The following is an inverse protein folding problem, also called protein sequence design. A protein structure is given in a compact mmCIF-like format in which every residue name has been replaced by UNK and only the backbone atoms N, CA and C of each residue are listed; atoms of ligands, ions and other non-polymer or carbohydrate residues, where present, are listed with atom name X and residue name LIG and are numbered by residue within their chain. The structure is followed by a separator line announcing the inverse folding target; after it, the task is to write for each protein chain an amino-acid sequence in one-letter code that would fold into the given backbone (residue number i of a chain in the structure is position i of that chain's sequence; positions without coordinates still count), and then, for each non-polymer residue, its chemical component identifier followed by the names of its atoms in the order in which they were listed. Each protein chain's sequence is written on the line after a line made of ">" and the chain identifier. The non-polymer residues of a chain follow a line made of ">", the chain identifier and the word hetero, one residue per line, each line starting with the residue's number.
data_IF_117859893392
#
_entry.id   IF_117859893392
#
_cell.length_a   1.000
_cell.length_b   1.000
_cell.length_c   1.000
_cell.angle_alpha   90.00
_cell.angle_beta   90.00
_cell.angle_gamma   90.00
#
_symmetry.space_group_name_H-M   'P 1'
#
loop_
_entity.id
_entity.type
_entity.pdbx_description
1 polymer ?
#
# COMPACT_ATOMS: atom_id res chain seq x y z
N UNK A 1 -15.50 -5.10 58.27
CA UNK A 1 -14.75 -4.82 56.62
C UNK A 1 -15.64 -5.75 55.67
N UNK A 2 -16.10 -4.65 54.90
CA UNK A 2 -17.39 -4.73 53.49
C UNK A 2 -16.81 -6.07 52.32
N UNK A 3 -17.32 -7.15 52.82
CA UNK A 3 -17.31 -8.03 51.70
C UNK A 3 -17.45 -7.79 50.03
N UNK A 4 -18.56 -6.70 50.27
CA UNK A 4 -18.65 -6.28 49.10
C UNK A 4 -17.84 -5.16 47.71
N UNK A 5 -16.63 -4.63 48.71
CA UNK A 5 -16.17 -4.28 47.98
C UNK A 5 -14.43 -4.71 47.51
N UNK A 6 -14.69 -6.08 47.95
CA UNK A 6 -13.38 -6.27 47.09
C UNK A 6 -13.73 -7.30 45.51
N UNK A 7 -15.18 -7.49 45.68
CA UNK A 7 -16.10 -7.93 44.56
C UNK A 7 -15.82 -7.17 43.04
N UNK A 8 -15.75 -6.24 43.66
CA UNK A 8 -15.83 -5.03 42.74
C UNK A 8 -14.76 -4.67 42.27
N UNK A 9 -13.60 -4.63 42.92
CA UNK A 9 -12.10 -4.46 42.24
C UNK A 9 -11.76 -5.74 40.94
N UNK A 10 -11.99 -6.63 41.67
CA UNK A 10 -11.44 -8.36 40.75
C UNK A 10 -11.64 -8.19 39.29
N UNK A 11 -13.61 -7.48 39.34
CA UNK A 11 -14.16 -7.46 38.20
C UNK A 11 -13.60 -6.62 36.86
N UNK A 12 -12.97 -5.34 37.33
CA UNK A 12 -12.68 -4.22 37.09
C UNK A 12 -11.06 -4.71 36.37
N UNK A 13 -10.28 -5.23 37.27
CA UNK A 13 -8.62 -6.07 36.80
C UNK A 13 -9.40 -6.72 35.55
N UNK A 14 -10.21 -7.62 35.94
CA UNK A 14 -10.26 -8.78 34.60
C UNK A 14 -10.63 -8.09 33.44
N UNK A 15 -11.24 -7.14 33.06
CA UNK A 15 -11.84 -5.94 31.73
C UNK A 15 -10.46 -5.41 31.26
N UNK A 16 -9.80 -5.25 32.36
CA UNK A 16 -8.45 -4.31 31.79
C UNK A 16 -7.65 -5.04 31.13
N UNK A 17 -7.40 -6.32 31.28
CA UNK A 17 -6.56 -7.03 31.14
C UNK A 17 -6.87 -8.07 29.85
N UNK A 18 -8.32 -8.22 29.39
CA UNK A 18 -8.65 -8.20 27.89
C UNK A 18 -8.87 -7.49 26.77
N UNK A 19 -8.69 -6.14 27.43
CA UNK A 19 -8.33 -4.76 26.35
C UNK A 19 -6.82 -4.84 25.71
N UNK A 20 -5.32 -5.23 26.52
CA UNK A 20 -4.44 -5.52 26.42
C UNK A 20 -4.00 -6.81 25.80
N UNK A 21 -4.74 -7.63 24.94
CA UNK A 21 -4.61 -8.35 23.90
C UNK A 21 -4.40 -7.68 22.78
N UNK A 22 -3.14 -6.48 22.99
CA UNK A 22 -2.93 -5.61 21.39
C UNK A 22 -2.80 -6.64 20.62
N UNK A 23 -3.30 -6.87 19.64
CA UNK A 23 -2.56 -7.81 18.17
C UNK A 23 -1.73 -7.71 17.97
N UNK A 24 -0.92 -9.01 17.71
CA UNK A 24 0.73 -9.03 17.20
C UNK A 24 0.54 -8.37 16.32
N UNK A 25 1.67 -7.20 16.49
CA UNK A 25 2.39 -6.27 15.98
C UNK A 25 2.82 -7.29 14.76
N UNK A 26 2.06 -6.96 13.43
CA UNK A 26 2.43 -8.02 12.24
C UNK A 26 4.03 -7.52 11.95
N UNK A 27 5.10 -7.90 11.97
CA UNK A 27 6.43 -6.95 11.69
C UNK A 27 6.39 -7.22 9.72
N UNK A 28 6.57 -6.24 8.98
CA UNK A 28 6.69 -6.47 7.77
C UNK A 28 7.49 -5.15 7.69
N UNK A 29 7.88 -5.64 5.84
CA UNK A 29 8.49 -4.14 5.14
C UNK A 29 7.81 -4.00 3.91
N UNK A 30 7.38 -2.66 3.87
CA UNK A 30 6.85 -2.29 2.50
C UNK A 30 6.91 -1.09 2.26
N UNK A 31 8.32 -1.34 1.16
CA UNK A 31 9.27 0.29 1.04
C UNK A 31 10.25 -0.01 -0.25
N UNK A 32 10.70 0.79 -0.24
CA UNK A 32 12.09 0.92 -0.90
C UNK A 32 13.24 -0.15 -0.63
N UNK A 33 13.36 -0.70 0.34
CA UNK A 33 14.04 -1.28 0.83
C UNK A 33 13.86 -2.88 0.14
N UNK A 34 12.64 -3.14 1.19
CA UNK A 34 12.04 -4.55 -0.10
C UNK A 34 10.39 -4.76 0.40
N UNK A 35 9.97 -5.75 0.34
CA UNK A 35 8.30 -5.64 0.77
C UNK A 35 8.89 -7.43 1.08
N UNK A 36 8.61 -7.43 2.73
CA UNK A 36 7.88 -8.35 3.15
C UNK A 36 6.92 -8.45 4.51
N UNK A 37 6.77 -10.08 4.48
CA UNK A 37 5.55 -10.22 5.44
C UNK A 37 5.75 -11.35 6.30
N UNK A 38 5.28 -11.43 7.70
CA UNK A 38 5.50 -12.47 8.65
C UNK A 38 4.26 -13.34 8.39
N UNK A 39 3.41 -12.81 7.82
CA UNK A 39 2.25 -13.48 7.85
C UNK A 39 1.14 -13.51 6.31
N UNK A 40 0.83 -14.38 5.59
CA UNK A 40 0.15 -14.05 4.27
C UNK A 40 -0.67 -12.74 4.22
N UNK A 41 -0.43 -11.89 3.53
CA UNK A 41 -1.30 -10.71 3.40
C UNK A 41 -1.69 -10.62 1.83
N UNK A 42 -3.14 -10.27 1.77
CA UNK A 42 -3.87 -9.45 1.09
C UNK A 42 -3.61 -7.98 1.18
N UNK A 43 -3.25 -7.52 -0.10
CA UNK A 43 -3.10 -6.40 -0.67
C UNK A 43 -3.54 -5.69 -1.86
N UNK A 44 -4.38 -4.62 -1.88
CA UNK A 44 -5.14 -4.26 -2.85
C UNK A 44 -4.75 -2.97 -3.21
N UNK A 45 -4.69 -2.99 -4.68
CA UNK A 45 -3.94 -1.90 -5.45
C UNK A 45 -4.80 -0.99 -5.93
N UNK A 46 -4.81 0.65 -6.18
CA UNK A 46 -5.76 0.88 -7.12
C UNK A 46 -4.73 2.11 -7.84
N UNK A 47 -4.96 1.77 -8.70
CA UNK A 47 -4.32 2.81 -9.84
C UNK A 47 -4.66 3.93 -9.47
N UNK A 48 -3.92 5.17 -9.81
CA UNK A 48 -4.38 6.39 -9.97
C UNK A 48 -4.12 7.00 -10.96
N UNK A 49 -3.12 7.30 -11.56
CA UNK A 49 -2.87 7.87 -12.97
C UNK A 49 -1.51 7.62 -13.25
N UNK A 50 -0.72 7.74 -14.62
CA UNK A 50 0.55 7.98 -14.77
C UNK A 50 0.60 9.40 -15.68
N UNK A 51 2.09 9.93 -15.40
CA UNK A 51 2.30 10.87 -16.45
C UNK A 51 4.01 10.87 -16.77
N UNK A 52 4.24 10.21 -18.09
CA UNK A 52 5.38 9.98 -18.46
C UNK A 52 4.89 10.25 -19.85
N UNK A 53 6.53 9.89 -21.06
CA UNK A 53 6.84 9.77 -22.11
C UNK A 53 6.44 8.10 -22.68
N UNK A 54 6.59 7.47 -21.61
CA UNK A 54 6.31 6.15 -22.06
C UNK A 54 4.84 5.08 -21.82
N UNK A 55 4.80 3.73 -22.17
CA UNK A 55 3.92 2.61 -22.31
C UNK A 55 3.88 2.01 -20.88
N UNK A 56 3.98 2.28 -19.64
CA UNK A 56 4.20 1.45 -18.70
C UNK A 56 3.04 0.39 -18.22
N UNK A 57 4.32 -0.87 -17.36
CA UNK A 57 3.05 -1.82 -16.69
C UNK A 57 3.70 -2.38 -15.35
N UNK A 58 2.72 -1.98 -14.33
CA UNK A 58 3.27 -2.20 -12.79
C UNK A 58 3.17 -3.86 -12.39
N UNK A 59 4.12 -4.08 -12.02
CA UNK A 59 3.66 -5.60 -11.31
C UNK A 59 4.61 -6.14 -9.90
N UNK A 60 3.79 -7.48 -9.74
CA UNK A 60 4.61 -7.59 -8.58
C UNK A 60 6.05 -8.40 -8.65
N UNK A 61 6.81 -8.69 -8.30
CA UNK A 61 7.95 -9.28 -8.42
C UNK A 61 8.58 -9.95 -7.32
N UNK A 62 9.00 -11.71 -7.24
CA UNK A 62 9.38 -12.25 -6.56
C UNK A 62 11.12 -12.13 -6.43
N UNK A 63 11.70 -11.93 -5.28
CA UNK A 63 12.97 -11.66 -5.51
C UNK A 63 13.96 -12.54 -4.71
N UNK A 64 15.07 -13.25 -5.24
CA UNK A 64 15.81 -13.70 -4.81
C UNK A 64 17.44 -13.75 -5.19
N UNK A 65 18.20 -12.45 -3.95
CA UNK A 65 18.92 -11.94 -4.28
C UNK A 65 19.05 -10.94 -5.15
N UNK A 66 19.94 -10.69 -6.03
CA UNK A 66 19.93 -9.84 -7.37
C UNK A 66 18.74 -10.23 -8.32
N UNK A 67 17.84 -11.37 -8.41
CA UNK A 67 17.23 -11.91 -9.37
C UNK A 67 15.90 -11.69 -8.84
N UNK A 68 14.99 -10.82 -10.14
CA UNK A 68 13.83 -10.93 -10.25
C UNK A 68 12.75 -11.48 -11.19
N UNK A 69 11.71 -12.35 -10.38
CA UNK A 69 10.77 -12.74 -11.08
C UNK A 69 9.13 -12.51 -11.69
N UNK A 70 8.90 -11.98 -12.55
CA UNK A 70 7.19 -11.22 -12.41
C UNK A 70 6.62 -12.35 -11.99
N UNK A 71 5.63 -11.83 -10.94
CA UNK A 71 4.72 -12.95 -10.49
C UNK A 71 3.26 -12.66 -10.94
N UNK A 72 2.87 -11.27 -10.78
CA UNK A 72 1.67 -10.63 -11.20
C UNK A 72 1.91 -9.28 -11.65
N UNK A 73 1.32 -8.86 -13.09
CA UNK A 73 1.12 -7.61 -13.59
C UNK A 73 -0.35 -7.44 -12.80
N UNK A 74 0.21 -6.09 -12.23
CA UNK A 74 -0.88 -5.13 -11.66
C UNK A 74 -2.20 -4.57 -12.37
N UNK A 75 -1.60 -3.55 -13.32
CA UNK A 75 -1.72 -2.88 -14.54
C UNK A 75 -0.53 -2.41 -15.78
N UNK A 76 -1.78 -2.21 -17.15
CA UNK A 76 -0.67 -1.92 -17.75
C UNK A 76 -1.57 -0.98 -18.87
N UNK A 77 -1.18 0.30 -19.14
CA UNK A 77 -1.12 1.17 -19.89
C UNK A 77 -1.40 0.41 -21.33
N UNK A 78 -2.81 0.68 -22.06
CA UNK A 78 -2.71 0.10 -23.15
C UNK A 78 -2.47 1.32 -23.98
N UNK A 79 -2.32 2.34 -24.17
CA UNK A 79 -2.08 3.65 -24.84
C UNK A 79 -1.35 5.12 -24.26
N UNK A 80 -0.25 5.50 -24.49
CA UNK A 80 0.74 6.51 -24.09
C UNK A 80 -0.20 7.66 -23.23
N UNK A 81 -0.97 7.81 -23.75
CA UNK A 81 -1.74 9.20 -22.86
C UNK A 81 -3.16 9.18 -23.20
N UNK A 82 -4.05 10.15 -22.57
CA UNK A 82 -5.25 10.81 -22.83
C UNK A 82 -5.30 12.22 -22.96
N UNK A 83 -4.09 12.63 -22.13
CA UNK A 83 -3.91 14.27 -22.47
C UNK A 83 -2.74 14.68 -22.43
N UNK A 84 -2.02 15.99 -22.82
CA UNK A 84 -0.66 16.03 -23.15
C UNK A 84 0.08 16.05 -23.89
N UNK A 85 1.32 16.35 -24.03
CA UNK A 85 2.25 16.89 -25.48
C UNK A 85 2.91 15.64 -25.32
N UNK A 86 3.86 15.49 -26.59
CA UNK A 86 4.95 14.44 -26.43
C UNK A 86 6.12 14.81 -25.37
N UNK A 87 6.12 13.89 -24.63
CA UNK A 87 7.14 14.15 -23.19
C UNK A 87 6.42 13.99 -22.34
N UNK A 88 4.99 14.89 -22.21
CA UNK A 88 4.34 15.16 -20.75
C UNK A 88 3.22 14.71 -21.16
N UNK A 89 2.63 13.20 -21.38
CA UNK A 89 1.42 12.60 -20.78
C UNK A 89 0.47 12.02 -20.25
N UNK A 90 -0.82 12.62 -19.93
CA UNK A 90 -1.26 11.89 -18.76
C UNK A 90 -2.01 10.58 -18.79
N UNK A 91 -1.96 9.62 -18.17
CA UNK A 91 -2.61 8.47 -18.16
C UNK A 91 -3.75 8.57 -16.97
N UNK A 92 -4.93 8.23 -17.35
CA UNK A 92 -6.08 7.63 -16.87
C UNK A 92 -7.02 6.54 -16.90
N UNK A 93 -7.57 6.32 -15.40
CA UNK A 93 -8.71 5.21 -15.63
C UNK A 93 -9.59 4.74 -16.28
N UNK A 94 -9.78 3.81 -17.31
CA UNK A 94 -10.81 3.64 -18.32
C UNK A 94 -10.13 4.06 -19.91
N UNK A 95 -9.35 5.18 -19.99
CA UNK A 95 -8.63 4.99 -20.95
C UNK A 95 -7.03 4.32 -21.32
N UNK A 96 -6.24 4.99 -20.73
CA UNK A 96 -4.67 4.51 -20.37
C UNK A 96 -4.88 3.41 -20.03
N UNK A 97 -5.25 3.15 -18.42
CA UNK A 97 -5.75 1.74 -17.83
C UNK A 97 -6.86 1.81 -17.51
N UNK A 98 -7.31 0.05 -18.74
CA UNK A 98 -8.51 -0.50 -18.76
C UNK A 98 -8.82 -1.48 -17.36
N UNK A 99 -10.50 -1.80 -17.61
CA UNK A 99 -10.75 -2.10 -16.38
C UNK A 99 -11.04 -1.15 -14.74
N UNK A 100 -11.12 -2.35 -13.62
CA UNK A 100 -11.53 -1.29 -12.47
C UNK A 100 -10.77 -0.43 -11.91
N UNK A 101 -9.29 -0.54 -12.59
CA UNK A 101 -8.15 -0.07 -11.96
C UNK A 101 -7.54 -0.43 -10.45
N UNK A 102 -8.41 -1.56 -9.71
CA UNK A 102 -8.30 -2.69 -8.88
C UNK A 102 -7.41 -3.70 -8.98
N UNK A 103 -6.55 -4.18 -8.57
CA UNK A 103 -5.87 -5.33 -8.29
C UNK A 103 -5.50 -5.80 -6.89
N UNK A 104 -5.36 -7.15 -6.57
CA UNK A 104 -5.18 -7.52 -5.61
C UNK A 104 -4.12 -8.30 -5.62
N UNK A 105 -2.71 -8.66 -4.63
CA UNK A 105 -1.98 -9.69 -4.76
C UNK A 105 -2.29 -10.20 -3.60
N UNK A 106 -1.44 -11.60 -3.37
CA UNK A 106 -1.40 -11.82 -1.66
C UNK A 106 0.36 -12.14 -1.76
N UNK A 107 0.92 -11.49 -0.48
CA UNK A 107 2.32 -11.34 0.04
C UNK A 107 2.08 -12.89 0.82
N UNK A 108 3.16 -14.32 0.15
CA UNK A 108 3.09 -14.83 0.94
C UNK A 108 4.54 -14.43 2.10
N UNK A 109 3.78 -15.52 2.95
CA UNK A 109 4.98 -15.11 4.38
C UNK A 109 6.13 -15.37 4.25
N UNK A 110 7.06 -14.72 4.90
CA UNK A 110 8.63 -15.05 4.71
C UNK A 110 9.21 -15.11 3.46
N UNK A 111 8.51 -14.42 2.56
CA UNK A 111 8.90 -14.21 1.06
C UNK A 111 9.58 -13.00 0.98
N UNK A 112 10.46 -12.49 -0.05
CA UNK A 112 10.75 -11.16 -0.60
C UNK A 112 10.38 -10.97 -1.55
N UNK A 113 9.84 -9.78 -1.86
CA UNK A 113 9.03 -9.21 -2.65
C UNK A 113 9.79 -7.46 -3.22
N UNK A 114 9.08 -7.56 -4.64
CA UNK A 114 9.26 -5.69 -5.05
C UNK A 114 8.31 -5.45 -5.96
N UNK A 115 7.66 -4.33 -6.27
CA UNK A 115 7.20 -4.15 -7.37
C UNK A 115 8.08 -3.43 -8.51
N UNK A 116 7.31 -3.72 -9.71
CA UNK A 116 8.21 -3.47 -10.56
C UNK A 116 7.61 -2.68 -11.52
N UNK A 117 8.21 -1.70 -12.22
CA UNK A 117 7.48 -0.46 -13.43
C UNK A 117 8.74 -1.06 -14.66
N UNK A 118 7.86 -1.56 -15.58
CA UNK A 118 8.21 -2.14 -17.18
C UNK A 118 7.87 -1.03 -17.82
N UNK A 119 8.50 -0.56 -18.71
CA UNK A 119 8.39 0.64 -19.44
C UNK A 119 8.75 0.40 -21.12
N UNK A 120 7.87 0.66 -22.17
CA UNK A 120 8.17 0.63 -23.33
C UNK A 120 7.95 2.18 -24.05
N UNK A 121 9.15 2.62 -25.00
CA UNK A 121 9.09 3.79 -25.74
C UNK A 121 7.85 3.96 -26.81
N UNK A 122 7.99 4.90 -27.12
CA UNK A 122 7.21 5.20 -28.24
C UNK A 122 7.67 4.80 -29.30
N UNK A 123 8.66 4.16 -29.91
CA UNK A 123 9.24 3.70 -30.86
C UNK A 123 8.82 1.83 -30.98
N UNK A 124 8.30 1.42 -29.71
CA UNK A 124 8.49 0.29 -29.00
C UNK A 124 9.39 -0.34 -28.43
N UNK A 125 10.78 0.19 -28.35
CA UNK A 125 11.75 0.06 -27.60
C UNK A 125 11.59 -0.47 -26.34
N UNK A 126 12.71 -1.45 -25.79
CA UNK A 126 12.36 -2.07 -24.27
C UNK A 126 13.25 -0.61 -23.51
N UNK A 127 12.83 -0.15 -22.67
CA UNK A 127 13.45 0.87 -21.83
C UNK A 127 13.83 0.27 -20.41
N UNK A 128 13.31 -1.04 -20.03
CA UNK A 128 13.30 -2.08 -18.82
C UNK A 128 12.55 -2.11 -17.74
N UNK A 129 12.85 -2.03 -16.58
CA UNK A 129 11.99 -2.21 -15.54
C UNK A 129 13.03 -1.64 -14.09
N UNK A 130 12.74 -0.60 -13.62
CA UNK A 130 13.10 0.08 -12.33
C UNK A 130 11.75 -0.72 -11.10
N UNK A 131 12.66 -1.29 -10.50
CA UNK A 131 12.13 -1.36 -8.89
C UNK A 131 11.72 -0.50 -7.91
N UNK A 132 10.53 -0.81 -6.64
CA UNK A 132 10.59 0.07 -6.05
C UNK A 132 11.80 -0.57 -4.90
N UNK A 133 12.87 -1.30 -4.79
CA UNK A 133 13.91 -1.71 -3.99
C UNK A 133 14.81 -1.13 -4.69
N UNK A 134 15.72 -0.12 -4.62
CA UNK A 134 16.52 0.74 -4.67
C UNK A 134 17.88 0.19 -5.35
N UNK A 135 18.38 -1.10 -4.33
CA UNK A 135 19.48 -2.00 -4.27
C UNK A 135 19.22 -2.87 -5.90
N UNK A 136 18.26 -3.28 -6.34
CA UNK A 136 17.91 -4.04 -7.42
C UNK A 136 18.37 -2.69 -8.69
N UNK A 137 17.98 -1.94 -8.47
CA UNK A 137 18.68 -0.47 -9.48
C UNK A 137 19.38 -0.64 -9.63
N UNK A 138 20.33 -0.15 -11.04
CA UNK A 138 21.00 0.28 -11.56
C UNK A 138 22.12 1.07 -10.73
N UNK A 139 23.31 0.99 -9.90
CA UNK A 139 23.85 1.89 -9.32
C UNK A 139 23.33 2.47 -8.09
N UNK A 140 22.13 1.13 -7.18
CA UNK A 140 21.44 2.03 -6.00
C UNK A 140 20.34 2.95 -6.34
N UNK A 141 19.83 3.47 -7.68
CA UNK A 141 19.30 4.37 -7.85
C UNK A 141 17.90 4.17 -6.90
N UNK A 142 17.25 5.28 -5.76
CA UNK A 142 15.62 5.38 -6.16
C UNK A 142 14.92 5.52 -7.20
N UNK A 143 13.84 4.62 -7.72
CA UNK A 143 13.24 4.50 -8.36
C UNK A 143 11.39 4.85 -8.06
N UNK A 144 11.35 4.88 -6.51
CA UNK A 144 10.33 4.82 -6.39
C UNK A 144 9.94 5.20 -5.08
N UNK A 145 9.23 5.96 -4.96
CA UNK A 145 8.35 7.07 -3.24
C UNK A 145 7.28 6.00 -2.69
N UNK A 146 7.17 5.86 -1.39
CA UNK A 146 6.30 5.80 -0.46
C UNK A 146 5.76 6.75 0.28
N UNK A 147 4.51 6.96 0.65
CA UNK A 147 4.20 8.21 1.18
C UNK A 147 2.66 7.99 1.78
N UNK A 148 2.05 8.96 2.46
CA UNK A 148 0.56 9.01 2.60
C UNK A 148 -0.28 9.70 1.41
N UNK A 149 -1.46 8.65 1.35
CA UNK A 149 -2.46 8.76 0.36
C UNK A 149 -2.72 9.82 -0.02
N UNK A 150 -2.90 11.05 1.07
CA UNK A 150 -3.08 12.67 1.06
C UNK A 150 -2.32 13.40 0.56
N UNK A 151 -1.00 13.14 0.28
CA UNK A 151 -0.01 13.76 -0.27
C UNK A 151 -0.28 13.21 -2.13
N UNK A 152 -1.12 12.02 -2.43
CA UNK A 152 -1.17 12.34 -3.55
C UNK A 152 -2.39 12.41 -3.95
N UNK A 153 -3.16 13.54 -3.41
CA UNK A 153 -5.05 14.18 -3.56
C UNK A 153 -5.09 15.61 -2.98
N UNK A 154 -5.38 16.55 -4.22
CA UNK A 154 -5.97 16.09 -5.40
C UNK A 154 -4.60 15.73 -6.30
N UNK A 155 -5.21 14.98 -7.52
CA UNK A 155 -3.86 14.92 -8.56
C UNK A 155 -5.03 15.86 -9.59
N UNK A 156 -4.82 17.31 -9.41
CA UNK A 156 -5.05 17.75 -10.59
C UNK A 156 -3.49 18.02 -11.41
N UNK A 157 -3.39 16.81 -11.85
CA UNK A 157 -1.77 17.58 -12.73
C UNK A 157 -2.03 18.24 -14.12
N UNK A 158 -1.97 19.52 -13.37
CA UNK A 158 -1.93 20.50 -14.47
C UNK A 158 -0.60 20.33 -15.51
N UNK A 159 -1.14 19.94 -16.54
CA UNK A 159 0.17 19.57 -17.47
C UNK A 159 1.08 20.24 -18.08
N UNK A 160 1.18 21.36 -17.20
CA UNK A 160 1.80 22.85 -17.44
C UNK A 160 2.66 22.83 -16.34
N UNK A 161 2.49 22.00 -14.76
CA UNK A 161 2.91 21.89 -13.52
C UNK A 161 3.71 20.40 -13.19
N UNK A 162 4.52 20.64 -13.99
CA UNK A 162 5.98 19.31 -13.58
C UNK A 162 6.08 19.11 -12.62
N UNK A 163 5.72 20.18 -11.72
CA UNK A 163 6.30 20.47 -10.09
C UNK A 163 5.32 19.56 -9.07
N UNK A 164 4.05 19.17 -9.72
CA UNK A 164 2.84 18.48 -8.49
C UNK A 164 3.28 17.76 -8.29
N UNK A 165 3.91 16.86 -8.90
CA UNK A 165 4.81 15.19 -8.36
C UNK A 165 6.72 15.95 -7.68
N UNK A 166 7.11 16.60 -8.19
CA UNK A 166 8.44 17.31 -8.32
C UNK A 166 8.56 17.12 -6.79
N UNK A 167 9.09 15.80 -7.00
CA UNK A 167 9.57 14.82 -5.79
C UNK A 167 10.25 15.45 -5.01
N UNK A 168 10.43 15.86 -4.02
CA UNK A 168 10.29 16.22 -3.06
C UNK A 168 10.62 15.11 -2.23
N UNK A 169 11.31 13.79 -2.67
CA UNK A 169 11.25 12.16 -1.72
C UNK A 169 11.20 12.61 -0.35
N UNK A 170 11.46 13.81 0.45
CA UNK A 170 11.02 14.13 1.64
C UNK A 170 9.45 13.99 2.28
N UNK A 171 8.97 13.95 0.78
CA UNK A 171 7.07 14.31 0.95
C UNK A 171 6.50 12.91 0.87
N UNK A 172 7.49 11.89 0.72
CA UNK A 172 6.69 10.99 0.47
C UNK A 172 7.60 9.86 1.44
N UNK A 173 8.63 10.03 2.18
CA UNK A 173 9.63 9.12 3.04
C UNK A 173 8.51 9.02 4.72
N UNK A 174 7.83 9.83 4.91
CA UNK A 174 7.03 10.10 5.97
C UNK A 174 5.37 9.28 6.24
N UNK A 175 5.15 8.11 6.46
CA UNK A 175 3.99 7.65 7.24
C UNK A 175 2.83 7.26 6.56
N UNK A 176 2.76 6.69 5.41
CA UNK A 176 2.01 6.07 5.11
C UNK A 176 1.72 4.53 5.62
N UNK A 177 0.74 4.27 6.50
CA UNK A 177 0.58 2.67 7.17
C UNK A 177 -0.51 1.31 6.50
N UNK A 178 -0.32 0.49 5.93
CA UNK A 178 -0.39 -0.50 4.54
C UNK A 178 -1.65 -0.60 5.51
N UNK A 179 -1.71 -0.99 6.71
CA UNK A 179 -2.75 -1.71 7.17
C UNK A 179 -4.02 -0.21 7.78
N UNK A 180 -3.53 0.26 7.44
CA UNK A 180 -4.51 1.92 8.33
C UNK A 180 -4.20 3.05 7.23
N UNK A 181 -5.49 3.10 6.55
CA UNK A 181 -5.11 4.03 5.42
C UNK A 181 -4.60 3.64 4.39
N UNK A 182 -3.71 3.20 3.95
CA UNK A 182 -2.97 2.73 2.96
C UNK A 182 -1.46 3.68 2.25
N UNK A 183 -0.93 3.31 1.73
CA UNK A 183 -0.03 4.06 1.11
C UNK A 183 0.24 4.40 -0.33
N UNK A 184 0.51 5.60 -0.38
CA UNK A 184 0.78 5.78 -1.84
C UNK A 184 2.13 5.42 -2.95
N UNK A 185 2.12 5.12 -3.70
CA UNK A 185 3.40 4.61 -4.23
C UNK A 185 3.30 5.36 -5.43
N UNK A 186 4.47 5.86 -5.79
CA UNK A 186 4.70 6.76 -7.29
C UNK A 186 6.24 6.16 -8.02
N UNK A 187 6.67 6.11 -8.89
CA UNK A 187 7.35 5.52 -9.73
C UNK A 187 7.89 6.58 -10.65
N UNK A 188 9.50 6.77 -10.67
CA UNK A 188 10.39 7.54 -11.78
C UNK A 188 10.41 6.11 -12.91
N UNK A 189 9.88 6.82 -14.13
CA UNK A 189 10.26 5.28 -14.91
C UNK A 189 12.18 5.91 -15.66
N UNK A 190 12.66 4.97 -16.18
CA UNK A 190 13.80 4.67 -16.07
C UNK A 190 14.31 6.02 -17.84
N UNK A 191 13.21 6.17 -18.53
CA UNK A 191 13.10 6.88 -19.69
C UNK A 191 13.90 7.97 -19.61
N UNK A 192 13.48 9.15 -18.52
CA UNK A 192 14.32 10.64 -18.55
C UNK A 192 15.72 10.32 -17.70
N UNK A 193 16.11 9.87 -17.33
CA UNK A 193 17.35 9.61 -16.60
C UNK A 193 17.13 9.74 -15.42
N UNK A 194 17.54 10.43 -14.51
CA UNK A 194 17.23 10.39 -12.89
C UNK A 194 16.76 11.75 -12.92
N UNK A 195 16.10 12.32 -13.37
CA UNK A 195 15.25 13.36 -12.79
C UNK A 195 14.67 13.71 -11.97
N UNK A 196 13.90 12.32 -11.21
CA UNK A 196 13.44 12.20 -9.60
C UNK A 196 12.23 12.99 -9.70
N UNK A 197 11.21 12.90 -10.87
CA UNK A 197 9.83 13.29 -10.32
C UNK A 197 8.53 12.70 -9.92
N UNK A 198 9.16 11.49 -9.77
CA UNK A 198 8.64 10.43 -9.82
C UNK A 198 6.83 10.38 -10.02
N UNK A 199 6.52 10.71 -11.16
CA UNK A 199 5.16 11.04 -11.29
C UNK A 199 4.51 9.87 -12.49
N UNK A 200 5.25 9.29 -13.34
CA UNK A 200 5.38 8.66 -14.14
C UNK A 200 4.31 7.50 -14.11
N UNK A 201 3.94 7.01 -12.65
CA UNK A 201 3.17 6.10 -12.69
C UNK A 201 3.04 5.63 -10.81
N UNK A 202 1.66 6.05 -10.77
CA UNK A 202 1.06 6.46 -9.49
C UNK A 202 -0.07 5.61 -9.06
N UNK A 203 -0.09 4.69 -7.81
CA UNK A 203 -0.84 3.58 -7.18
C UNK A 203 -1.22 4.33 -5.45
N UNK A 204 -2.45 3.57 -5.00
CA UNK A 204 -2.24 3.41 -3.92
C UNK A 204 -2.65 1.75 -3.36
N UNK A 205 -1.82 0.95 -2.21
CA UNK A 205 -2.44 0.10 -1.85
C UNK A 205 -2.26 0.36 -0.48
N UNK A 206 -3.36 -0.67 0.08
CA UNK A 206 -3.92 -1.20 1.28
C UNK A 206 -4.12 -2.32 1.61
N UNK A 207 -3.57 -3.05 2.37
CA UNK A 207 -3.80 -4.42 3.43
C UNK A 207 -5.06 -4.50 3.39
N UNK A 208 -5.66 -5.79 3.05
CA UNK A 208 -7.08 -6.33 3.58
C UNK A 208 -7.05 -6.84 4.68
N UNK A 209 -7.79 -6.67 5.99
CA UNK A 209 -7.78 -6.55 7.17
C UNK A 209 -8.33 -8.39 7.11
N UNK A 210 -7.57 -9.35 7.60
CA UNK A 210 -7.44 -10.93 7.74
C UNK A 210 -9.12 -10.42 8.61
N UNK A 211 -10.03 -11.78 8.01
CA UNK A 211 -10.95 -12.24 8.91
C UNK A 211 -10.88 -12.58 10.17
N UNK A 212 -9.84 -13.20 10.85
CA UNK A 212 -9.47 -13.59 11.98
C UNK A 212 -9.65 -12.43 13.16
N UNK A 213 -9.28 -11.25 12.53
CA UNK A 213 -9.16 -9.61 12.83
C UNK A 213 -10.51 -9.34 13.72
N UNK A 214 -11.83 -9.19 12.30
CA UNK A 214 -13.07 -9.32 12.45
C UNK A 214 -13.40 -10.17 13.01
N UNK A 215 -13.49 -11.20 13.37
CA UNK A 215 -13.74 -12.13 14.37
C UNK A 215 -13.51 -12.16 15.38
N UNK A 216 -12.42 -11.67 15.94
CA UNK A 216 -11.62 -11.46 17.61
C UNK A 216 -12.65 -10.36 17.65
N UNK A 217 -12.97 -8.84 17.12
CA UNK A 217 -13.63 -8.27 17.50
C UNK A 217 -14.96 -8.16 17.73
N UNK A 218 -15.48 -9.60 16.82
CA UNK A 218 -17.30 -9.44 16.97
C UNK A 218 -17.12 -10.22 18.34
N UNK A 219 -16.22 -11.59 18.70
CA UNK A 219 -16.56 -12.20 19.68
C UNK A 219 -16.26 -11.37 21.00
N UNK A 220 -15.22 -10.31 21.01
CA UNK A 220 -15.06 -9.43 21.89
C UNK A 220 -16.04 -8.44 22.65
N UNK A 221 -16.61 -8.04 21.47
CA UNK A 221 -18.01 -7.24 21.83
C UNK A 221 -19.04 -8.00 22.23
N UNK A 222 -19.18 -9.01 21.33
CA UNK A 222 -20.60 -9.68 21.73
C UNK A 222 -20.31 -10.60 23.25
N UNK A 223 -19.24 -10.53 23.64
CA UNK A 223 -18.63 -10.86 25.00
C UNK A 223 -19.30 -10.16 26.36
N UNK A 224 -18.94 -8.97 25.66
CA UNK A 224 -18.91 -7.63 26.43
C UNK A 224 -20.84 -7.56 26.54
N UNK A 225 -21.12 -7.89 25.72
CA UNK A 225 -22.77 -7.48 25.81
C UNK A 225 -23.39 -8.74 26.95
N UNK A 226 -23.03 -9.76 26.29
CA UNK A 226 -23.14 -10.72 27.46
C UNK A 226 -23.30 -10.81 29.10
N UNK A 227 -21.96 -9.66 29.43
CA UNK A 227 -21.58 -9.51 30.87
C UNK A 227 -22.25 -8.78 31.10
N UNK A 228 -22.98 -7.20 30.10
CA UNK A 228 -23.53 -6.28 30.93
C UNK A 228 -25.10 -6.86 30.99
N UNK A 229 -25.13 -8.47 30.25
CA UNK A 229 -26.83 -8.73 30.23
C UNK A 229 -26.89 -9.47 31.81
N UNK A 230 -25.96 -10.36 31.91
CA UNK A 230 -25.99 -10.59 33.30
C UNK A 230 -25.67 -9.60 34.98
N UNK A 231 -25.04 -8.80 34.21
CA UNK A 231 -25.51 -8.10 35.29
C UNK A 231 -26.65 -6.99 35.91
N UNK A 232 -27.41 -6.98 35.04
CA UNK A 232 -28.87 -6.50 34.84
C UNK A 232 -29.92 -7.13 35.75
N UNK A 233 -29.42 -8.59 35.60
CA UNK A 233 -30.93 -9.60 35.97
C UNK A 233 -30.61 -10.03 37.61
N UNK A 234 -29.79 -9.69 38.50
CA UNK A 234 -29.31 -10.07 39.61
C UNK A 234 -29.96 -8.42 40.60
N UNK A 235 -30.47 -7.66 40.22
CA UNK A 235 -31.17 -6.54 40.99
C UNK A 235 -32.59 -6.35 41.20
N UNK A 236 -33.08 -7.66 40.57
CA UNK A 236 -34.50 -7.55 40.38
C UNK A 236 -35.61 -8.72 41.48
N UNK A 237 -34.73 -8.90 42.74
CA UNK A 237 -34.99 -10.06 43.71
C UNK A 237 -34.82 -9.38 45.00
#
# INVERSE_FOLDING_TARGET
>A
MNTKLLSALTATAAATALFSAAAPAHAFSFGTNTISFENNTDVTFNFRQSYGAYTSSLGVYGVNGQTTSLLKTLFTEVKSSDMGATGDWKGTLGNTVLGSGIATFTFLANQVYTLGLSSVGLDGSNQGTVFSTSALNSGGTQQAVFGTPNVLLPLVIDPADTTTFAANPANFTSGGSLFNGGVAISFDDRGNGVDADFQDFTVTAQAVPEPMTMTGLALGLGGLVAARRRRGSKTAS
#
